data_IF_872174987922
#
_entry.id   IF_872174987922
#
_cell.length_a   1.000
_cell.length_b   1.000
_cell.length_c   1.000
_cell.angle_alpha   90.00
_cell.angle_beta   90.00
_cell.angle_gamma   90.00
#
_symmetry.space_group_name_H-M   'P 1'
#
loop_
_entity.id
_entity.type
_entity.pdbx_description
1 polymer ?
#
# COMPACT_ATOMS: atom_id res chain seq x y z
N UNK A 1 12.75 36.50 34.30
CA UNK A 1 12.71 35.43 35.71
C UNK A 1 13.82 34.78 35.45
N UNK A 2 14.80 34.89 36.62
CA UNK A 2 16.05 33.78 36.95
C UNK A 2 15.38 32.42 36.79
N UNK A 3 16.06 31.65 36.48
CA UNK A 3 15.68 30.17 36.43
C UNK A 3 16.37 29.47 37.48
N UNK A 4 16.33 28.40 39.08
CA UNK A 4 17.25 28.61 39.83
C UNK A 4 18.51 27.03 39.37
N UNK A 5 17.89 27.11 38.06
CA UNK A 5 19.25 25.94 37.50
C UNK A 5 20.64 26.28 37.25
N UNK A 6 21.04 27.58 37.12
CA UNK A 6 22.42 28.14 37.05
C UNK A 6 23.27 28.59 37.87
N UNK A 7 22.91 27.38 39.44
CA UNK A 7 23.46 27.27 40.36
C UNK A 7 25.19 26.72 40.14
N UNK A 8 26.44 27.29 40.58
CA UNK A 8 27.46 27.13 40.47
C UNK A 8 27.87 25.33 40.92
N UNK A 9 26.77 25.31 41.73
CA UNK A 9 26.73 23.36 42.22
C UNK A 9 26.70 22.52 41.25
N UNK A 10 26.17 22.80 40.11
CA UNK A 10 26.06 21.85 38.36
C UNK A 10 27.62 21.91 37.62
N UNK A 11 28.61 22.01 37.91
CA UNK A 11 29.84 21.94 36.75
C UNK A 11 29.85 21.03 35.47
N UNK A 12 28.72 20.13 35.98
CA UNK A 12 28.98 19.07 34.72
C UNK A 12 27.63 19.38 33.67
N UNK A 13 27.32 20.34 33.98
CA UNK A 13 25.80 20.63 33.10
C UNK A 13 25.71 21.53 31.74
N UNK A 14 25.98 21.99 30.62
CA UNK A 14 26.24 22.92 29.97
C UNK A 14 24.78 22.46 29.11
N UNK A 15 24.03 23.66 29.59
CA UNK A 15 22.76 23.58 28.67
C UNK A 15 23.06 24.93 27.53
N UNK A 16 22.80 24.31 26.48
CA UNK A 16 22.85 24.56 25.26
C UNK A 16 21.20 26.06 25.37
N UNK A 17 21.56 27.02 25.04
CA UNK A 17 20.62 28.09 24.68
C UNK A 17 19.30 27.51 23.72
N UNK A 18 18.33 27.39 24.33
CA UNK A 18 17.75 26.55 23.00
C UNK A 18 17.53 27.28 21.40
N UNK A 19 17.31 26.85 20.68
CA UNK A 19 17.45 26.81 19.12
C UNK A 19 15.69 27.53 19.12
N UNK A 20 15.43 29.02 18.95
CA UNK A 20 13.97 29.50 19.67
C UNK A 20 13.09 28.66 17.57
N UNK A 21 13.70 28.29 16.94
CA UNK A 21 13.01 27.61 15.89
C UNK A 21 13.87 26.93 15.13
N UNK A 22 13.48 25.42 14.62
CA UNK A 22 13.65 24.82 13.68
C UNK A 22 12.74 24.76 12.82
N UNK A 23 12.80 25.03 11.69
CA UNK A 23 12.34 25.08 9.91
C UNK A 23 11.18 23.62 10.41
N UNK A 24 9.96 23.92 10.55
CA UNK A 24 8.86 22.74 10.73
C UNK A 24 9.21 21.82 9.35
N UNK A 25 9.63 22.63 8.55
CA UNK A 25 9.79 22.29 6.67
C UNK A 25 11.32 22.17 6.21
N UNK A 26 11.83 21.29 5.59
CA UNK A 26 13.05 21.47 5.48
C UNK A 26 13.30 22.43 4.17
N UNK A 27 14.14 23.53 4.33
CA UNK A 27 14.40 24.61 3.42
C UNK A 27 15.15 24.05 2.08
N UNK A 28 15.41 22.75 2.17
CA UNK A 28 16.05 22.37 1.31
C UNK A 28 15.43 21.42 0.35
N UNK A 29 13.93 21.12 0.54
CA UNK A 29 13.43 20.38 -0.03
C UNK A 29 12.83 21.19 -1.32
N UNK A 30 13.28 20.93 -2.50
CA UNK A 30 13.21 20.92 -3.96
C UNK A 30 11.48 20.81 -3.82
N UNK A 31 11.18 21.92 -4.32
CA UNK A 31 9.14 21.68 -5.01
C UNK A 31 9.22 19.47 -5.73
N UNK A 32 8.48 19.03 -4.82
CA UNK A 32 8.16 17.40 -5.56
C UNK A 32 7.62 18.07 -6.68
N UNK A 33 8.12 16.60 -7.39
CA UNK A 33 7.66 16.46 -8.59
C UNK A 33 6.36 16.46 -8.76
N UNK A 34 6.07 17.08 -9.28
CA UNK A 34 4.56 16.88 -9.55
C UNK A 34 3.65 15.72 -10.45
N UNK A 35 3.07 14.80 -9.74
CA UNK A 35 3.16 13.59 -9.99
C UNK A 35 2.35 13.85 -11.25
N UNK A 36 2.75 13.11 -12.35
CA UNK A 36 2.01 12.90 -13.67
C UNK A 36 0.87 12.35 -13.15
N UNK A 37 -0.55 12.75 -13.34
CA UNK A 37 -1.95 12.85 -13.48
C UNK A 37 -2.32 11.73 -14.79
N UNK A 38 -3.13 10.29 -14.57
CA UNK A 38 -3.15 10.04 -15.63
C UNK A 38 -4.50 10.05 -15.31
N UNK A 39 -5.11 10.00 -17.43
CA UNK A 39 -6.47 9.94 -17.22
C UNK A 39 -6.76 8.16 -17.84
N UNK A 40 -8.05 8.34 -17.35
CA UNK A 40 -8.77 6.61 -17.76
C UNK A 40 -8.25 5.91 -18.38
N UNK A 41 -8.02 6.20 -19.44
CA UNK A 41 -7.55 5.81 -20.87
C UNK A 41 -5.87 5.32 -20.11
N UNK A 42 -5.19 6.38 -19.82
CA UNK A 42 -3.39 5.88 -19.84
C UNK A 42 -3.72 5.07 -18.67
N UNK A 43 -4.41 4.79 -17.55
CA UNK A 43 -4.74 3.67 -16.84
C UNK A 43 -4.50 2.43 -17.60
N UNK A 44 -5.66 2.20 -18.16
CA UNK A 44 -5.80 1.24 -18.97
C UNK A 44 -5.19 0.54 -19.95
N UNK A 45 -4.57 1.70 -20.71
CA UNK A 45 -3.37 1.03 -21.90
C UNK A 45 -1.97 0.69 -20.97
N UNK A 46 -1.97 1.37 -19.72
CA UNK A 46 -0.65 1.17 -18.95
C UNK A 46 -0.66 -0.18 -18.09
N UNK A 47 -1.89 -0.90 -17.57
CA UNK A 47 -2.79 -2.03 -16.93
C UNK A 47 -2.62 -3.28 -17.74
N UNK A 48 -2.58 -2.76 -19.63
CA UNK A 48 -2.72 -3.64 -20.30
C UNK A 48 -1.49 -4.49 -21.19
N UNK A 49 -0.40 -3.04 -20.73
CA UNK A 49 0.99 -3.50 -21.15
C UNK A 49 1.47 -4.07 -20.06
N UNK A 50 0.86 -4.20 -19.07
CA UNK A 50 1.53 -4.83 -18.14
C UNK A 50 2.37 -3.99 -17.00
N UNK A 51 1.91 -2.72 -16.54
CA UNK A 51 2.45 -1.68 -15.76
C UNK A 51 2.55 -1.64 -14.60
N UNK A 52 3.16 -2.38 -13.66
CA UNK A 52 3.10 -2.90 -12.25
C UNK A 52 2.75 -1.01 -11.12
N UNK A 53 3.42 -0.41 -11.72
CA UNK A 53 3.38 0.94 -11.02
C UNK A 53 1.98 1.68 -11.53
N UNK A 54 1.40 1.98 -12.84
CA UNK A 54 -0.15 1.98 -13.10
C UNK A 54 -1.15 1.12 -12.53
N UNK A 55 -1.02 -0.11 -12.30
CA UNK A 55 -1.96 -0.55 -12.12
C UNK A 55 -1.73 -0.45 -10.09
N UNK A 56 -0.68 -0.37 -9.44
CA UNK A 56 -0.57 0.10 -8.03
C UNK A 56 -1.80 1.28 -7.98
N UNK A 57 -1.39 2.02 -8.78
CA UNK A 57 -1.81 3.69 -8.34
C UNK A 57 -3.23 3.63 -9.17
N UNK A 58 -4.03 2.49 -9.96
CA UNK A 58 -5.09 2.25 -10.34
C UNK A 58 -5.98 1.88 -8.55
N UNK A 59 -5.15 0.86 -8.27
CA UNK A 59 -5.63 -0.05 -7.04
C UNK A 59 -5.87 1.06 -5.99
N UNK A 60 -5.13 2.17 -5.85
CA UNK A 60 -4.79 2.98 -4.76
C UNK A 60 -5.74 3.79 -4.93
N UNK A 61 -6.54 4.65 -6.24
CA UNK A 61 -7.45 5.10 -6.75
C UNK A 61 -9.14 4.24 -6.33
N UNK A 62 -8.93 2.99 -6.53
CA UNK A 62 -10.06 1.82 -6.10
C UNK A 62 -10.23 1.97 -5.10
N UNK A 63 -9.62 1.96 -3.86
CA UNK A 63 -9.33 1.63 -2.58
C UNK A 63 -9.61 3.34 -1.38
N UNK A 64 -9.47 4.37 -2.61
CA UNK A 64 -9.61 5.63 -1.85
C UNK A 64 -11.04 5.83 -1.77
N UNK A 65 -11.31 6.83 -0.31
CA UNK A 65 -12.34 6.84 -0.13
C UNK A 65 -13.46 8.64 -0.39
N UNK A 66 -12.59 9.11 -1.40
CA UNK A 66 -12.64 10.71 -2.15
C UNK A 66 -13.26 9.70 -3.35
N UNK A 67 -14.79 10.81 -3.37
CA UNK A 67 -15.74 10.62 -4.53
C UNK A 67 -15.41 11.16 -6.06
N UNK A 68 -14.08 11.76 -6.11
CA UNK A 68 -13.81 11.76 -7.37
C UNK A 68 -12.49 10.78 -7.49
N UNK A 69 -12.05 10.35 -6.89
CA UNK A 69 -11.37 8.80 -7.14
C UNK A 69 -12.05 7.88 -7.37
N UNK A 70 -13.24 7.75 -6.54
CA UNK A 70 -14.02 6.80 -7.24
C UNK A 70 -15.14 6.22 -8.15
N UNK A 71 -14.88 8.12 -8.46
CA UNK A 71 -15.55 8.07 -10.49
C UNK A 71 -14.35 7.97 -11.61
N UNK A 72 -13.28 7.93 -11.44
CA UNK A 72 -11.83 7.35 -12.26
C UNK A 72 -11.80 6.02 -12.26
N UNK A 73 -11.82 5.76 -10.64
CA UNK A 73 -12.34 4.28 -10.54
C UNK A 73 -12.82 3.50 -11.25
N UNK A 74 -14.29 3.74 -11.16
CA UNK A 74 -15.25 3.40 -12.07
C UNK A 74 -14.88 2.93 -13.66
N UNK A 75 -14.52 3.87 -13.80
CA UNK A 75 -14.70 4.13 -15.48
C UNK A 75 -13.54 3.39 -15.89
N UNK A 76 -12.08 3.27 -14.63
CA UNK A 76 -11.14 2.42 -15.02
C UNK A 76 -11.50 1.20 -15.29
N UNK A 77 -12.26 1.04 -14.40
CA UNK A 77 -12.56 -0.65 -13.96
C UNK A 77 -13.77 -1.35 -15.15
N UNK A 78 -14.77 -0.50 -15.35
CA UNK A 78 -15.26 -0.53 -16.81
C UNK A 78 -14.75 -0.95 -17.58
N UNK A 79 -13.77 0.16 -18.32
CA UNK A 79 -12.84 0.11 -19.69
C UNK A 79 -12.11 -1.35 -18.97
N UNK A 80 -11.69 -1.99 -18.33
CA UNK A 80 -10.75 -3.21 -18.20
C UNK A 80 -11.76 -4.51 -17.95
N UNK A 81 -13.12 -4.50 -17.86
CA UNK A 81 -14.36 -5.71 -17.60
C UNK A 81 -13.74 -6.33 -19.11
N UNK A 82 -13.93 -6.39 -20.33
CA UNK A 82 -13.66 -6.64 -21.13
C UNK A 82 -12.38 -7.78 -21.28
N UNK A 83 -11.20 -7.40 -20.93
CA UNK A 83 -9.70 -8.21 -20.52
C UNK A 83 -10.21 -8.90 -19.37
N UNK A 84 -11.05 -8.84 -18.46
CA UNK A 84 -11.15 -9.74 -16.91
C UNK A 84 -11.35 -11.20 -17.22
N UNK A 85 -11.16 -11.78 -16.16
CA UNK A 85 -11.81 -13.42 -16.61
C UNK A 85 -10.81 -14.12 -16.65
N UNK A 86 -9.49 -14.02 -18.05
CA UNK A 86 -8.78 -15.11 -18.06
C UNK A 86 -7.39 -15.15 -17.21
N UNK A 87 -7.98 -15.71 -15.96
CA UNK A 87 -7.07 -16.20 -14.87
C UNK A 87 -7.87 -17.08 -13.89
N UNK A 88 -6.85 -17.90 -13.58
CA UNK A 88 -7.15 -18.79 -12.43
C UNK A 88 -7.06 -18.21 -10.92
N UNK A 89 -8.23 -18.24 -10.13
CA UNK A 89 -8.46 -17.25 -8.89
C UNK A 89 -8.29 -18.65 -7.78
N UNK A 90 -7.47 -18.23 -6.78
CA UNK A 90 -6.96 -19.90 -5.79
C UNK A 90 -7.50 -18.77 -4.28
N UNK A 91 -8.29 -19.14 -3.61
CA UNK A 91 -8.15 -18.85 -1.96
C UNK A 91 -7.02 -19.36 -1.50
N UNK A 92 -6.20 -19.27 -0.15
CA UNK A 92 -5.82 -19.89 0.50
C UNK A 92 -6.04 -19.53 2.12
N UNK A 93 -6.43 -20.30 3.18
CA UNK A 93 -6.49 -19.61 3.67
C UNK A 93 -5.53 -20.82 5.22
N UNK A 94 -5.42 -20.49 6.42
CA UNK A 94 -5.16 -21.05 7.79
C UNK A 94 -5.18 -20.50 8.32
N UNK A 95 -4.47 -21.15 9.75
CA UNK A 95 -4.46 -20.29 10.70
C UNK A 95 -2.96 -19.90 11.10
N UNK A 96 -2.98 -18.59 12.09
CA UNK A 96 -1.34 -17.54 11.82
C UNK A 96 -0.32 -18.66 12.30
N UNK A 97 0.69 -18.43 11.43
CA UNK A 97 1.79 -18.94 11.80
C UNK A 97 1.84 -20.59 10.82
N UNK A 98 0.42 -21.14 10.56
CA UNK A 98 0.55 -22.33 9.32
C UNK A 98 1.91 -21.97 8.07
N UNK A 99 2.53 -21.52 8.14
CA UNK A 99 3.53 -20.95 6.78
C UNK A 99 2.61 -20.56 5.39
N UNK A 100 1.77 -19.86 5.60
CA UNK A 100 0.72 -19.70 4.55
C UNK A 100 1.76 -18.56 3.19
N UNK A 101 2.24 -17.80 4.07
CA UNK A 101 3.51 -16.60 3.05
C UNK A 101 4.26 -17.36 2.59
N UNK A 102 5.03 -18.87 3.09
CA UNK A 102 6.74 -19.11 2.73
C UNK A 102 5.83 -20.59 1.79
N UNK A 103 4.12 -21.14 1.84
CA UNK A 103 3.73 -21.76 0.57
C UNK A 103 3.77 -21.00 -0.79
N UNK A 104 3.20 -20.02 -0.63
CA UNK A 104 2.33 -18.97 -1.38
C UNK A 104 3.83 -18.15 -2.20
N UNK A 105 5.07 -18.06 -1.23
CA UNK A 105 6.15 -17.22 -2.01
C UNK A 105 6.97 -18.25 -2.72
N UNK A 106 7.00 -19.78 -2.42
CA UNK A 106 7.24 -21.09 -3.19
C UNK A 106 6.48 -21.46 -4.44
N UNK A 107 5.26 -21.46 -3.96
CA UNK A 107 4.27 -21.57 -5.19
C UNK A 107 4.10 -20.45 -6.00
N UNK A 108 4.18 -19.51 -5.48
CA UNK A 108 4.42 -18.02 -6.76
C UNK A 108 5.88 -18.45 -7.53
N UNK A 109 7.20 -18.52 -7.51
CA UNK A 109 7.98 -18.54 -7.85
C UNK A 109 8.04 -19.52 -8.80
N UNK A 110 7.47 -20.89 -8.37
CA UNK A 110 7.17 -22.09 -9.34
C UNK A 110 6.51 -21.66 -10.49
N UNK A 111 5.03 -20.83 -10.19
CA UNK A 111 4.47 -20.14 -11.46
C UNK A 111 5.25 -19.26 -12.29
N UNK A 112 5.71 -18.28 -11.78
CA UNK A 112 7.17 -17.32 -12.53
C UNK A 112 7.59 -17.85 -13.29
N UNK A 113 8.57 -18.96 -12.74
CA UNK A 113 9.78 -20.04 -13.25
C UNK A 113 9.03 -20.47 -14.69
N UNK A 114 7.98 -20.72 -14.59
CA UNK A 114 6.71 -21.55 -15.87
C UNK A 114 6.29 -20.35 -16.49
N UNK A 115 7.12 -19.02 -16.88
CA UNK A 115 6.57 -18.31 -17.52
C UNK A 115 5.24 -17.50 -17.48
N UNK A 116 4.50 -17.63 -16.12
CA UNK A 116 3.19 -17.27 -15.48
C UNK A 116 3.41 -15.85 -14.73
N UNK A 117 2.01 -15.31 -14.83
CA UNK A 117 2.25 -14.08 -13.71
C UNK A 117 1.11 -14.17 -12.52
N UNK A 118 1.76 -14.04 -11.96
CA UNK A 118 1.10 -13.64 -10.39
C UNK A 118 0.57 -12.73 -9.68
N UNK A 119 -0.74 -12.54 -9.56
CA UNK A 119 -0.81 -11.11 -8.25
C UNK A 119 -1.47 -12.04 -6.73
N UNK A 120 -0.71 -11.55 -5.65
CA UNK A 120 -1.33 -11.69 -4.38
C UNK A 120 -2.40 -10.52 -3.69
N UNK A 121 -3.09 -11.05 -3.19
CA UNK A 121 -4.21 -10.12 -2.60
C UNK A 121 -3.66 -10.66 -1.26
N UNK A 122 -3.59 -10.22 0.11
CA UNK A 122 -3.61 -10.57 0.88
C UNK A 122 -4.67 -9.96 1.72
N UNK A 123 -5.23 -10.51 2.43
CA UNK A 123 -6.97 -9.83 3.35
C UNK A 123 -6.76 -10.76 4.87
N UNK A 124 -5.89 -9.64 5.44
CA UNK A 124 -6.06 -9.71 6.97
C UNK A 124 -7.13 -9.19 8.23
N UNK A 125 -8.03 -10.05 8.51
CA UNK A 125 -8.46 -9.31 9.76
C UNK A 125 -8.82 -8.26 10.49
N UNK A 126 -7.22 -8.94 11.25
CA UNK A 126 -6.72 -7.86 11.79
C UNK A 126 -5.89 -6.38 11.52
N UNK A 127 -6.13 -6.40 9.78
CA UNK A 127 -5.68 -4.81 9.88
C UNK A 127 -6.36 -4.09 9.90
N UNK A 128 -7.81 -4.33 10.74
CA UNK A 128 -8.69 -3.26 10.50
C UNK A 128 -8.56 -2.25 12.22
N UNK A 129 -7.56 -3.11 12.81
CA UNK A 129 -7.04 -3.03 14.22
C UNK A 129 -6.07 -2.25 14.50
N UNK A 130 -5.06 -2.93 13.39
CA UNK A 130 -3.26 -2.21 13.86
C UNK A 130 -3.25 -0.98 12.46
N UNK A 131 -4.31 -0.82 11.64
CA UNK A 131 -4.03 0.23 11.03
C UNK A 131 -3.30 -0.27 9.37
N UNK A 132 -3.23 -1.56 9.42
CA UNK A 132 -2.61 -2.10 7.73
C UNK A 132 -1.38 -2.70 8.14
N UNK A 133 -1.26 -4.29 7.91
CA UNK A 133 -0.32 -5.21 8.23
C UNK A 133 0.53 -4.93 6.85
N UNK A 134 1.02 -3.60 6.22
CA UNK A 134 1.37 -3.44 4.64
C UNK A 134 2.75 -4.46 4.61
N UNK A 135 4.00 -3.94 5.97
CA UNK A 135 4.71 -4.41 5.52
C UNK A 135 5.06 -5.90 5.60
N UNK A 136 4.01 -6.63 6.99
CA UNK A 136 4.02 -7.63 7.06
C UNK A 136 4.15 -9.28 6.17
N UNK A 137 3.11 -9.12 5.05
CA UNK A 137 3.34 -9.91 4.68
C UNK A 137 3.71 -9.74 3.55
N UNK A 138 4.57 -8.88 2.83
CA UNK A 138 5.38 -8.37 2.06
C UNK A 138 6.62 -8.78 2.02
N UNK A 139 7.09 -8.66 3.93
CA UNK A 139 8.56 -8.92 4.06
C UNK A 139 8.66 -10.72 4.12
N UNK A 140 7.49 -11.22 4.81
CA UNK A 140 7.17 -12.95 4.32
C UNK A 140 7.49 -13.34 3.39
N UNK A 141 7.21 -13.02 1.81
CA UNK A 141 7.63 -13.00 0.91
C UNK A 141 8.95 -12.73 0.08
N UNK A 142 10.05 -13.01 0.86
CA UNK A 142 10.76 -12.43 0.22
C UNK A 142 11.50 -12.76 -1.61
N UNK A 143 11.17 -13.63 -1.86
CA UNK A 143 11.65 -14.20 -3.31
C UNK A 143 10.78 -13.43 -4.37
N UNK A 144 9.13 -13.62 -3.90
CA UNK A 144 8.49 -13.27 -4.44
C UNK A 144 8.06 -11.81 -4.73
N UNK A 145 8.74 -11.21 -3.88
CA UNK A 145 8.86 -9.49 -3.76
C UNK A 145 9.42 -8.52 -4.74
N UNK A 146 10.57 -9.61 -5.33
CA UNK A 146 11.37 -8.61 -5.73
C UNK A 146 10.91 -9.24 -7.51
N UNK A 147 10.52 -10.03 -7.56
CA UNK A 147 9.77 -10.85 -8.78
C UNK A 147 8.94 -9.53 -9.83
N UNK A 148 9.92 -9.35 -11.13
CA UNK A 148 8.83 -8.67 -11.92
C UNK A 148 7.45 -8.82 -12.17
N UNK A 149 7.54 -9.98 -12.09
CA UNK A 149 5.78 -10.89 -12.83
C UNK A 149 4.85 -11.26 -11.74
N UNK A 150 5.61 -10.71 -10.59
CA UNK A 150 4.68 -10.75 -9.27
C UNK A 150 3.80 -9.22 -8.83
N UNK A 151 2.68 -9.63 -8.16
CA UNK A 151 2.02 -8.31 -7.87
C UNK A 151 1.74 -8.33 -6.85
N UNK A 152 2.10 -7.95 -5.08
CA UNK A 152 1.61 -8.14 -4.15
C UNK A 152 0.90 -7.12 -3.68
N UNK A 153 -0.71 -7.05 -3.26
CA UNK A 153 -1.07 -6.30 -2.60
C UNK A 153 -1.59 -6.57 -1.14
N UNK A 154 -1.05 -6.17 -0.16
CA UNK A 154 -2.02 -6.21 1.74
C UNK A 154 -3.02 -5.19 1.44
N UNK A 155 -4.07 -6.18 2.62
CA UNK A 155 -5.66 -5.63 2.85
C UNK A 155 -5.52 -4.43 2.97
N UNK A 156 -6.07 -3.50 2.24
CA UNK A 156 -6.55 -2.01 2.76
C UNK A 156 -7.11 -1.85 4.29
N UNK A 157 -6.50 -0.76 4.93
CA UNK A 157 -7.26 -0.52 6.49
C UNK A 157 -8.83 -0.77 6.12
N UNK A 158 -9.33 -0.20 5.09
CA UNK A 158 -10.82 0.17 5.19
C UNK A 158 -12.37 -1.19 5.40
N UNK A 159 -12.45 -0.60 7.20
CA UNK A 159 -12.97 -1.04 8.06
C UNK A 159 -14.35 -2.15 7.42
N UNK A 160 -14.47 -3.55 7.59
CA UNK A 160 -15.18 -4.54 7.35
C UNK A 160 -14.82 -5.54 6.72
N UNK A 161 -14.79 -6.86 6.91
CA UNK A 161 -14.51 -8.03 6.12
C UNK A 161 -15.08 -8.38 4.92
N UNK A 162 -16.17 -7.41 4.66
CA UNK A 162 -16.51 -7.62 3.36
C UNK A 162 -16.73 -6.09 2.74
N UNK A 163 -16.00 -5.94 1.74
CA UNK A 163 -16.39 -4.53 0.88
C UNK A 163 -17.50 -4.83 -0.09
N UNK A 164 -18.31 -5.95 0.32
CA UNK A 164 -19.54 -6.28 -0.41
C UNK A 164 -20.63 -5.54 0.72
N UNK A 165 -20.22 -5.00 1.40
CA UNK A 165 -21.46 -4.24 2.59
C UNK A 165 -21.23 -3.01 2.39
N UNK A 166 -20.83 -2.44 1.81
CA UNK A 166 -21.06 -0.66 1.13
C UNK A 166 -21.59 -0.79 0.83
N UNK A 167 -22.44 -1.19 -0.24
CA UNK A 167 -23.25 -1.20 -1.71
C UNK A 167 -24.48 -1.42 -1.10
N UNK A 168 -25.07 -0.70 -0.63
CA UNK A 168 -26.86 0.10 -0.06
C UNK A 168 -27.17 0.01 1.21
N UNK A 169 -26.24 1.03 1.18
CA UNK A 169 -27.71 1.86 2.85
C UNK A 169 -28.17 3.27 2.73
N UNK A 170 -28.87 3.97 1.76
CA UNK A 170 -29.50 5.19 1.64
C UNK A 170 -31.05 4.51 1.86
N UNK A 171 -31.81 4.74 2.76
CA UNK A 171 -33.30 5.19 2.27
C UNK A 171 -33.25 6.44 1.50
#
# INVERSE_FOLDING_TARGET
MEHPENNEQFKGLKVNKGISNVPTVNPYLKRRVKRKEYTPSEFVEGILKGNITILSQAVTLVESSKHEHQQVAQEIIEKCLPFAGKSVRIGITGVPGAGKSTSIDSFGMHLINHGRKLAVLAIDPSSERSKGSILGDKTRMEALSREKNAFIRPSPSAGSLGGVARKHAKP
#
